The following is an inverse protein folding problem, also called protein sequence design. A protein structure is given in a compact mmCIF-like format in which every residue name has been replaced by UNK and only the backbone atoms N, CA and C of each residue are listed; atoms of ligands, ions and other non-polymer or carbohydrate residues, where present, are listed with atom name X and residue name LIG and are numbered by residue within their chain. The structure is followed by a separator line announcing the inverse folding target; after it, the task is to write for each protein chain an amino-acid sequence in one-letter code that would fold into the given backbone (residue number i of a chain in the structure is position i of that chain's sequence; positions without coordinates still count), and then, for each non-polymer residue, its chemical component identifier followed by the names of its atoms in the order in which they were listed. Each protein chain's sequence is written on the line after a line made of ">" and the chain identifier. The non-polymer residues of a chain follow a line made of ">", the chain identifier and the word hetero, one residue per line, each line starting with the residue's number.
data_IF_530418934650
#
_entry.id   IF_530418934650
#
_cell.length_a   1.000
_cell.length_b   1.000
_cell.length_c   1.000
_cell.angle_alpha   90.00
_cell.angle_beta   90.00
_cell.angle_gamma   90.00
#
_symmetry.space_group_name_H-M   'P 1'
#
loop_
_entity.id
_entity.type
_entity.pdbx_description
1 polymer ?
#
# COMPACT_ATOMS: atom_id res chain seq x y z
N UNK A 1 -15.68 16.59 -0.26
CA UNK A 1 -15.14 15.86 -1.22
C UNK A 1 -13.43 15.52 -1.20
N UNK A 2 -12.73 16.24 -0.35
CA UNK A 2 -11.31 15.57 -0.12
C UNK A 2 -11.16 14.46 0.85
N UNK A 3 -12.14 14.18 1.73
CA UNK A 3 -12.85 12.85 2.77
C UNK A 3 -12.85 11.87 1.42
N UNK A 4 -13.44 11.90 0.45
CA UNK A 4 -13.97 10.95 -0.20
C UNK A 4 -12.75 10.46 -0.97
N UNK A 5 -11.61 11.48 -1.05
CA UNK A 5 -10.58 11.19 -2.30
C UNK A 5 -9.54 10.38 -1.44
N UNK A 6 -9.46 10.98 0.24
CA UNK A 6 -8.56 10.17 0.96
C UNK A 6 -9.15 8.87 1.65
N UNK A 7 -10.61 8.41 1.20
CA UNK A 7 -10.91 7.42 1.65
C UNK A 7 -10.93 6.53 0.69
N UNK A 8 -10.70 6.90 -0.78
CA UNK A 8 -10.45 5.99 -1.87
C UNK A 8 -8.88 5.59 -2.05
N UNK A 9 -8.29 6.84 -1.59
CA UNK A 9 -6.30 6.65 -1.61
C UNK A 9 -5.72 5.51 -0.50
N UNK A 10 -6.88 5.76 0.67
CA UNK A 10 -6.38 4.94 1.61
C UNK A 10 -6.84 3.23 1.21
N UNK A 11 -8.53 3.42 0.71
CA UNK A 11 -9.03 1.84 0.38
C UNK A 11 -8.18 1.17 -0.33
N UNK A 12 -7.60 1.90 -1.06
CA UNK A 12 -6.09 1.44 -2.24
C UNK A 12 -4.97 0.78 -1.40
N UNK A 13 -4.53 1.90 -0.79
CA UNK A 13 -3.19 1.70 0.47
C UNK A 13 -3.17 2.30 1.57
N UNK A 14 -2.98 0.88 2.81
CA UNK A 14 -3.29 1.50 4.09
C UNK A 14 -2.37 2.58 4.71
N UNK A 15 -1.24 2.50 3.83
CA UNK A 15 0.11 3.58 4.46
C UNK A 15 -0.42 4.85 4.26
N UNK A 16 -1.42 5.46 3.39
CA UNK A 16 -2.16 6.40 3.24
C UNK A 16 -2.66 7.23 4.61
N UNK A 17 -2.79 6.32 5.85
CA UNK A 17 -3.71 7.28 6.77
C UNK A 17 -2.46 7.94 7.62
N UNK A 18 -1.66 7.95 7.03
CA UNK A 18 -1.02 9.82 8.10
C UNK A 18 -1.51 10.91 7.12
N UNK A 19 -2.08 11.05 6.04
CA UNK A 19 -2.97 11.93 5.20
C UNK A 19 -4.28 12.16 5.57
N UNK A 20 -5.12 11.16 6.30
CA UNK A 20 -5.97 10.76 7.70
C UNK A 20 -5.69 12.02 8.56
N UNK A 21 -4.90 11.24 9.52
CA UNK A 21 -5.12 11.57 10.66
C UNK A 21 -4.53 13.34 10.34
N UNK A 22 -3.40 14.09 9.75
CA UNK A 22 -3.35 15.52 9.29
C UNK A 22 -4.20 16.06 9.21
N UNK A 23 -5.59 15.32 7.80
CA UNK A 23 -6.56 15.90 7.54
C UNK A 23 -7.18 16.17 8.91
N UNK A 24 -7.56 15.58 9.74
CA UNK A 24 -8.51 15.17 10.69
C UNK A 24 -7.97 16.36 12.01
N UNK A 25 -6.18 16.88 12.55
CA UNK A 25 -5.77 17.65 13.12
C UNK A 25 -5.69 19.17 12.74
N UNK A 26 -6.10 19.18 11.15
CA UNK A 26 -6.39 20.66 10.59
C UNK A 26 -7.35 21.15 11.05
N UNK A 27 -8.49 20.00 10.99
CA UNK A 27 -10.42 20.29 10.89
C UNK A 27 -10.39 20.40 12.95
N UNK A 28 -9.75 19.74 13.86
CA UNK A 28 -9.63 19.94 15.45
C UNK A 28 -9.00 21.54 15.51
N UNK A 29 -7.35 21.50 14.66
CA UNK A 29 -7.11 22.84 15.23
C UNK A 29 -7.98 24.13 14.94
N UNK A 30 -8.72 24.44 14.21
CA UNK A 30 -9.63 25.46 13.37
C UNK A 30 -11.09 25.14 14.12
N UNK A 31 -11.52 23.88 14.29
CA UNK A 31 -12.74 24.00 15.61
C UNK A 31 -12.27 24.24 17.44
N UNK A 32 -10.98 24.35 17.56
CA UNK A 32 -10.25 24.44 18.88
C UNK A 32 -9.93 25.88 18.69
N UNK A 33 -10.29 26.81 17.83
CA UNK A 33 -10.10 27.83 17.91
C UNK A 33 -8.30 28.18 17.38
N UNK A 34 -7.58 27.39 17.55
CA UNK A 34 -6.13 27.37 17.38
C UNK A 34 -5.82 28.01 15.80
N UNK A 35 -6.55 27.69 14.87
CA UNK A 35 -6.09 28.47 13.55
C UNK A 35 -7.36 29.29 13.24
N UNK A 36 -6.46 30.14 12.37
CA UNK A 36 -8.47 31.05 11.66
C UNK A 36 -8.46 30.67 10.81
N UNK A 37 -9.87 31.38 10.20
CA UNK A 37 -10.35 30.92 9.08
C UNK A 37 -9.15 30.61 7.42
N UNK A 38 -8.18 31.78 7.39
CA UNK A 38 -7.34 31.90 6.89
C UNK A 38 -6.27 31.19 6.76
N UNK A 39 -5.92 30.50 8.05
CA UNK A 39 -5.08 29.47 8.13
C UNK A 39 -5.16 28.59 7.55
N UNK A 40 -6.59 28.16 7.98
CA UNK A 40 -7.03 26.75 7.69
C UNK A 40 -7.13 26.41 6.62
N UNK A 41 -7.41 27.76 5.76
CA UNK A 41 -7.54 27.33 4.14
C UNK A 41 -6.46 26.96 3.43
N UNK A 42 -5.22 27.98 3.73
CA UNK A 42 -3.79 28.17 3.70
C UNK A 42 -3.14 26.61 3.46
N UNK A 43 -3.56 25.69 4.80
CA UNK A 43 -3.24 24.53 5.11
C UNK A 43 -3.97 23.98 4.03
N UNK A 44 -4.92 23.73 4.26
CA UNK A 44 -6.19 22.41 3.19
C UNK A 44 -5.41 23.22 1.91
N UNK A 45 -4.93 23.83 0.92
CA UNK A 45 -4.72 24.18 -0.30
C UNK A 45 -3.49 23.44 -0.20
N UNK A 46 -2.13 23.67 0.37
CA UNK A 46 -1.22 22.77 0.88
C UNK A 46 -1.26 21.06 0.80
N UNK A 47 -2.27 20.62 1.54
CA UNK A 47 -2.50 19.45 2.02
C UNK A 47 -3.39 18.44 0.60
N UNK A 48 -3.99 19.60 -0.28
CA UNK A 48 -4.68 19.06 -1.33
C UNK A 48 -3.61 18.86 -2.58
N UNK A 49 -2.63 19.73 -2.19
CA UNK A 49 -1.12 19.64 -3.30
C UNK A 49 -0.58 18.15 -2.70
N UNK A 50 -0.32 17.92 -1.63
CA UNK A 50 0.26 16.95 -1.46
C UNK A 50 -0.59 15.29 -1.68
N UNK A 51 -1.89 15.67 -1.62
CA UNK A 51 -2.58 14.71 -2.24
C UNK A 51 -2.82 14.50 -3.75
N UNK A 52 -2.44 15.14 -4.13
CA UNK A 52 -2.46 14.73 -5.75
C UNK A 52 -1.16 14.58 -5.92
N UNK A 53 -0.16 14.88 -5.36
CA UNK A 53 1.34 13.86 -5.33
C UNK A 53 1.27 12.69 -5.17
N UNK A 54 0.36 12.08 -4.01
CA UNK A 54 0.80 11.00 -3.64
C UNK A 54 -0.30 10.43 -4.62
N UNK A 55 -1.59 10.60 -5.17
CA UNK A 55 -2.58 10.14 -5.77
C UNK A 55 -1.19 9.43 -7.38
N UNK A 56 -0.97 10.57 -7.66
CA UNK A 56 -0.08 10.61 -8.86
C UNK A 56 1.46 9.90 -8.47
N UNK A 57 1.52 9.45 -7.48
CA UNK A 57 3.16 8.87 -7.38
C UNK A 57 3.30 7.74 -7.84
N UNK A 58 2.42 6.48 -8.23
CA UNK A 58 2.50 5.37 -9.11
C UNK A 58 2.81 5.56 -10.18
N UNK A 59 2.67 6.57 -11.00
CA UNK A 59 3.28 7.44 -12.24
C UNK A 59 4.89 7.66 -11.95
N UNK A 60 5.03 8.35 -11.05
CA UNK A 60 6.28 8.93 -10.76
C UNK A 60 7.72 7.29 -10.61
N UNK A 61 6.52 6.43 -9.78
CA UNK A 61 7.54 5.67 -9.32
C UNK A 61 7.55 4.58 -10.34
N UNK A 62 6.51 4.54 -11.76
CA UNK A 62 6.44 3.48 -13.18
C UNK A 62 6.38 2.38 -12.59
N UNK A 63 5.52 2.21 -11.27
CA UNK A 63 4.42 1.04 -10.66
C UNK A 63 3.07 1.19 -10.78
N UNK A 64 2.33 0.08 -11.05
CA UNK A 64 0.56 0.37 -10.81
C UNK A 64 0.40 0.62 -9.53
N UNK A 65 -0.60 1.26 -8.85
CA UNK A 65 -1.47 1.74 -8.18
C UNK A 65 -1.45 0.54 -7.07
N UNK A 66 -1.33 -0.80 -7.76
CA UNK A 66 -1.64 -2.05 -7.29
C UNK A 66 0.10 -2.19 -6.39
N UNK A 67 0.70 -2.07 -7.46
CA UNK A 67 2.29 -2.43 -7.00
C UNK A 67 2.72 -1.72 -6.07
N UNK A 68 2.10 -0.34 -6.09
CA UNK A 68 2.62 0.77 -4.96
C UNK A 68 1.85 0.32 -3.52
N UNK A 69 1.20 -0.28 -3.73
CA UNK A 69 0.36 -0.64 -2.10
C UNK A 69 1.28 -1.59 -1.66
N UNK A 70 1.62 -2.45 -2.63
CA UNK A 70 2.79 -3.64 -2.05
C UNK A 70 4.20 -3.19 -1.35
N UNK A 71 4.62 -2.34 -2.75
CA UNK A 71 5.56 -1.71 -2.49
C UNK A 71 5.78 -1.18 -0.98
N UNK A 72 4.79 -0.10 -0.45
CA UNK A 72 4.85 0.61 0.58
C UNK A 72 4.54 -0.09 1.89
N UNK A 73 3.98 -1.56 1.65
CA UNK A 73 3.74 -2.34 3.06
C UNK A 73 5.27 -3.25 3.15
N UNK A 74 6.05 -3.06 2.32
CA UNK A 74 7.95 -3.35 2.30
C UNK A 74 8.63 -2.65 2.74
N UNK A 75 8.21 -1.33 2.26
CA UNK A 75 8.85 0.11 2.78
C UNK A 75 9.05 0.83 3.82
N UNK A 76 7.90 0.94 4.48
CA UNK A 76 7.01 1.54 5.22
C UNK A 76 6.36 0.82 6.61
N UNK A 77 6.68 1.16 7.73
CA UNK A 77 8.33 1.13 7.93
C UNK A 77 8.96 0.42 7.54
N UNK A 78 10.69 0.43 6.91
CA UNK A 78 11.17 -0.24 6.42
C UNK A 78 12.96 0.30 6.52
N UNK A 79 13.93 -0.52 6.07
CA UNK A 79 15.03 -0.25 6.39
C UNK A 79 15.10 1.18 5.32
N UNK A 80 16.74 1.49 5.45
CA UNK A 80 17.14 3.08 4.65
C UNK A 80 17.64 2.10 3.17
N UNK A 81 16.68 2.03 2.23
CA UNK A 81 17.23 1.73 0.65
C UNK A 81 17.76 2.16 -0.01
N UNK A 82 18.76 1.60 -0.65
CA UNK A 82 19.47 2.26 -2.15
C UNK A 82 18.45 2.52 -3.18
N UNK A 83 18.85 3.65 -3.87
CA UNK A 83 18.21 3.60 -5.58
C UNK A 83 18.28 2.56 -6.25
N UNK A 84 19.40 1.30 -6.21
CA UNK A 84 19.08 -0.11 -6.26
C UNK A 84 18.73 -1.20 -5.58
N UNK A 85 18.42 -1.00 -4.49
CA UNK A 85 17.70 -1.78 -3.87
C UNK A 85 16.36 -1.56 -3.73
N UNK A 86 16.02 -0.46 -4.08
CA UNK A 86 14.55 0.03 -3.88
C UNK A 86 13.66 -0.18 -5.69
N UNK A 87 14.51 -0.26 -6.82
CA UNK A 87 14.40 -0.97 -8.01
C UNK A 87 13.89 -2.34 -7.69
N UNK A 88 15.15 -3.34 -7.19
CA UNK A 88 14.94 -4.34 -6.48
C UNK A 88 13.27 -4.54 -5.99
N UNK A 89 13.16 -4.21 -4.85
CA UNK A 89 11.78 -4.26 -4.45
C UNK A 89 10.64 -3.86 -5.65
N UNK A 90 10.71 -3.26 -6.69
CA UNK A 90 9.39 -2.96 -7.25
C UNK A 90 9.54 -3.78 -7.85
N UNK A 91 10.51 -3.95 -8.53
CA UNK A 91 10.65 -5.96 -9.52
C UNK A 91 9.99 -7.10 -8.55
N UNK A 92 10.54 -6.63 -7.55
CA UNK A 92 9.85 -8.13 -6.59
C UNK A 92 8.33 -7.91 -6.30
N UNK A 93 7.05 -6.40 -6.61
CA UNK A 93 6.03 -6.49 -6.02
C UNK A 93 5.76 -6.78 -7.69
N UNK A 94 6.23 -6.57 -8.71
CA UNK A 94 5.70 -6.78 -10.04
C UNK A 94 5.67 -8.08 -10.42
N UNK A 95 7.02 -9.02 -10.24
CA UNK A 95 6.98 -10.58 -10.21
C UNK A 95 5.89 -11.45 -9.02
N UNK A 96 6.05 -10.78 -7.82
CA UNK A 96 5.16 -11.47 -6.86
C UNK A 96 3.90 -11.59 -7.43
N UNK A 97 3.63 -9.91 -7.49
CA UNK A 97 1.48 -9.94 -8.24
C UNK A 97 1.08 -10.79 -9.10
N UNK A 98 2.00 -10.33 -10.37
CA UNK A 98 2.15 -11.60 -11.72
C UNK A 98 1.34 -12.69 -10.93
N UNK A 99 2.62 -13.45 -10.11
CA UNK A 99 2.44 -14.93 -10.01
C UNK A 99 1.14 -15.60 -8.77
N UNK A 100 1.00 -14.38 -8.07
CA UNK A 100 0.06 -14.75 -7.14
C UNK A 100 -1.34 -14.75 -7.90
N UNK A 101 -1.53 -14.03 -8.99
CA UNK A 101 -2.95 -13.65 -9.63
C UNK A 101 -2.87 -14.72 -11.13
N UNK A 102 -1.69 -15.07 -11.49
CA UNK A 102 -1.70 -16.19 -12.62
C UNK A 102 -1.68 -17.85 -11.90
N UNK A 103 -0.70 -18.38 -10.40
CA UNK A 103 -0.90 -19.04 -10.51
C UNK A 103 -1.96 -19.22 -8.91
N UNK A 104 -1.70 -18.59 -7.62
CA UNK A 104 -2.26 -19.10 -6.76
C UNK A 104 -3.78 -18.07 -6.11
N UNK A 105 -4.02 -16.94 -6.58
CA UNK A 105 -5.12 -16.34 -6.44
C UNK A 105 -6.65 -16.93 -7.59
N UNK A 106 -6.69 -18.23 -7.24
CA UNK A 106 -7.17 -19.01 -8.35
C UNK A 106 -8.40 -19.39 -7.48
N UNK A 107 -9.55 -20.16 -8.25
CA UNK A 107 -11.23 -20.67 -7.54
C UNK A 107 -10.56 -21.17 -6.01
N UNK A 108 -11.31 -20.35 -5.14
CA UNK A 108 -11.31 -20.91 -3.59
C UNK A 108 -9.97 -20.51 -2.82
N UNK A 109 -9.24 -19.99 -3.37
CA UNK A 109 -8.08 -19.84 -2.78
C UNK A 109 -8.33 -19.31 -1.30
N UNK A 110 -8.73 -18.29 -1.05
CA UNK A 110 -8.89 -17.61 0.47
C UNK A 110 -9.61 -18.66 1.65
N UNK A 111 -11.24 -19.04 0.77
CA UNK A 111 -11.64 -20.41 1.61
C UNK A 111 -11.28 -21.53 2.34
N UNK A 112 -10.48 -22.22 1.08
CA UNK A 112 -9.42 -23.66 1.56
C UNK A 112 -8.05 -23.23 2.22
N UNK A 113 -8.20 -24.05 2.87
CA UNK A 113 -7.08 -23.78 4.29
C UNK A 113 -5.47 -24.33 3.35
N UNK A 114 -5.70 -25.57 2.75
CA UNK A 114 -4.32 -25.22 1.51
C UNK A 114 -4.03 -24.36 0.35
N UNK A 115 -4.64 -23.55 0.02
CA UNK A 115 -4.69 -22.98 -0.84
C UNK A 115 -3.96 -21.92 -0.30
N UNK A 116 -4.96 -21.32 0.75
CA UNK A 116 -4.81 -19.98 1.05
C UNK A 116 -3.00 -20.38 1.92
N UNK A 117 -2.74 -21.43 2.34
CA UNK A 117 -1.30 -21.78 3.15
C UNK A 117 -0.78 -21.20 1.75
N UNK A 118 -0.70 -22.16 0.24
CA UNK A 118 0.05 -22.28 -0.86
C UNK A 118 0.16 -20.53 -0.80
N UNK A 119 -0.84 -19.26 -1.07
CA UNK A 119 -0.27 -18.35 -1.45
C UNK A 119 0.68 -18.03 -0.03
N UNK A 120 0.62 -17.49 0.98
CA UNK A 120 1.73 -17.40 2.18
C UNK A 120 2.80 -17.70 1.77
N UNK A 121 3.11 -19.03 1.35
CA UNK A 121 4.30 -19.82 1.07
C UNK A 121 4.77 -19.17 0.14
N UNK A 122 4.21 -18.74 -1.15
CA UNK A 122 4.47 -17.98 -2.32
C UNK A 122 5.34 -16.38 -2.28
N UNK A 123 4.27 -15.52 -0.94
CA UNK A 123 4.96 -14.52 -0.60
C UNK A 123 6.08 -14.60 0.17
N UNK A 124 6.31 -15.66 1.09
CA UNK A 124 7.34 -15.85 1.57
C UNK A 124 8.84 -16.22 0.99
N UNK A 125 8.49 -17.41 -0.01
CA UNK A 125 9.57 -17.68 -0.71
C UNK A 125 9.87 -16.46 -2.14
N UNK A 126 8.89 -15.40 -2.50
CA UNK A 126 9.47 -14.65 -3.56
C UNK A 126 9.98 -13.29 -2.69
N UNK A 127 9.77 -13.29 -1.41
CA UNK A 127 10.78 -12.24 -0.62
C UNK A 127 11.36 -12.71 -0.33
N UNK A 128 12.04 -13.57 0.01
CA UNK A 128 13.29 -14.32 0.52
C UNK A 128 14.63 -14.43 -0.91
N UNK A 129 13.68 -14.55 -1.44
CA UNK A 129 15.02 -14.25 -2.52
C UNK A 129 14.70 -13.32 -3.51
N UNK A 130 14.40 -12.02 -3.29
CA UNK A 130 14.03 -10.73 -4.05
C UNK A 130 14.45 -9.05 -2.58
N UNK A 131 13.85 -9.45 -1.64
CA UNK A 131 14.68 -8.20 -0.87
C UNK A 131 16.19 -7.86 -0.47
N UNK A 132 16.52 -7.10 0.00
CA UNK A 132 18.22 -7.45 0.42
C UNK A 132 18.02 -7.68 1.70
N UNK A 133 19.12 -7.48 2.47
CA UNK A 133 20.05 -8.56 3.45
C UNK A 133 19.59 -7.59 4.57
N UNK A 134 19.32 -6.21 4.41
CA UNK A 134 18.74 -5.15 5.45
C UNK A 134 17.30 -5.67 6.06
N UNK A 135 16.97 -6.72 5.08
CA UNK A 135 15.57 -6.80 6.10
C UNK A 135 15.87 -8.46 7.34
N UNK A 136 15.48 -7.78 8.49
CA UNK A 136 16.08 -8.27 9.92
C UNK A 136 14.58 -9.81 9.71
N UNK A 137 15.06 -10.76 10.28
CA UNK A 137 14.20 -11.37 10.70
C UNK A 137 12.94 -11.30 10.79
N UNK A 138 12.77 -10.65 11.88
CA UNK A 138 11.69 -9.98 12.37
C UNK A 138 10.99 -9.23 11.92
N UNK A 139 11.71 -8.48 10.96
CA UNK A 139 10.71 -7.09 9.58
C UNK A 139 10.49 -8.29 8.37
N UNK A 140 11.19 -9.07 8.27
CA UNK A 140 10.65 -10.05 7.25
C UNK A 140 9.21 -10.44 7.25
N UNK A 141 9.78 -11.39 8.69
CA UNK A 141 7.86 -12.03 9.12
C UNK A 141 6.61 -10.85 9.02
N UNK A 142 7.41 -9.81 9.59
CA UNK A 142 6.23 -8.78 9.71
C UNK A 142 5.77 -8.61 7.94
N UNK A 143 6.67 -8.72 7.26
CA UNK A 143 6.25 -8.20 5.91
C UNK A 143 5.35 -8.82 5.16
N UNK A 144 5.86 -9.87 5.65
CA UNK A 144 5.26 -11.70 4.68
C UNK A 144 3.87 -11.58 5.51
N UNK A 145 3.30 -11.22 6.88
CA UNK A 145 1.91 -11.13 7.20
C UNK A 145 1.28 -10.07 6.87
N UNK A 146 1.65 -8.29 7.14
CA UNK A 146 1.12 -8.21 6.27
C UNK A 146 0.90 -7.69 5.33
N UNK A 147 2.03 -8.16 4.09
CA UNK A 147 1.32 -8.21 2.68
C UNK A 147 0.13 -9.40 2.60
N UNK A 148 0.19 -10.62 3.26
CA UNK A 148 -0.51 -11.98 3.01
C UNK A 148 -2.20 -11.49 3.56
N UNK A 149 -1.54 -10.63 4.78
CA UNK A 149 -3.17 -9.90 4.66
C UNK A 149 -3.91 -8.90 3.87
N UNK A 150 -3.09 -7.84 3.26
CA UNK A 150 -3.54 -7.49 2.02
C UNK A 150 -4.16 -7.97 0.61
N UNK A 151 -3.12 -8.99 0.75
CA UNK A 151 -3.99 -10.37 -0.55
C UNK A 151 -5.25 -10.89 0.03
N UNK A 152 -5.63 -11.57 1.28
CA UNK A 152 -6.68 -11.76 1.90
C UNK A 152 -7.92 -10.69 1.56
N UNK A 153 -7.47 -9.40 1.93
CA UNK A 153 -8.25 -8.35 1.83
C UNK A 153 -8.82 -7.74 0.56
N UNK A 154 -7.95 -7.75 -0.40
CA UNK A 154 -8.15 -7.07 -1.39
C UNK A 154 -8.21 -8.00 -2.85
N UNK A 155 -8.20 -8.99 -2.66
CA UNK A 155 -8.39 -10.58 -3.99
C UNK A 155 -9.47 -10.96 -3.42
N UNK A 156 -10.72 -11.16 -3.42
CA UNK A 156 -11.96 -12.17 -3.53
C UNK A 156 -11.64 -13.39 -4.40
N UNK A 157 -12.19 -14.16 -3.70
CA UNK A 157 -12.32 -15.35 -5.37
C UNK A 157 -13.53 -15.06 -6.35
N UNK A 158 -14.35 -13.89 -6.34
CA UNK A 158 -15.00 -13.83 -7.78
C UNK A 158 -14.54 -12.88 -8.67
N UNK A 159 -12.91 -12.93 -8.33
CA UNK A 159 -12.26 -11.61 -9.45
C UNK A 159 -12.25 -10.18 -9.20
N UNK A 160 -13.25 -10.01 -8.50
CA UNK A 160 -13.58 -8.39 -7.85
C UNK A 160 -12.12 -7.88 -7.23
N UNK A 161 -10.62 -7.54 -7.41
CA UNK A 161 -9.78 -7.01 -6.73
C UNK A 161 -10.40 -5.30 -6.75
N UNK A 162 -9.80 -4.66 -5.75
CA UNK A 162 -10.12 -3.44 -5.37
C UNK A 162 -9.22 -2.31 -6.61
N UNK A 163 -7.98 -2.59 -7.42
CA UNK A 163 -7.77 -2.41 -7.86
C UNK A 163 -7.90 -2.66 -9.65
N UNK A 164 -9.24 -3.33 -9.71
CA UNK A 164 -9.55 -3.08 -11.06
C UNK A 164 -9.85 -1.75 -11.68
N UNK A 165 -10.53 -0.83 -10.57
CA UNK A 165 -10.66 0.47 -11.12
C UNK A 165 -10.11 1.47 -11.11
N UNK A 166 -8.97 1.03 -10.85
CA UNK A 166 -7.28 1.64 -10.38
C UNK A 166 -6.55 1.83 -11.37
N UNK A 167 -6.30 0.96 -12.46
CA UNK A 167 -5.70 0.20 -13.83
C UNK A 167 -6.03 0.90 -14.53
#
# INVERSE_FOLDING_TARGET
>A
LIERKLDNLIRLNASRYDFLDRFQKMIEAYNSGALSIGQLFAELVTFTKGLNEEEQRHLREQISEEELAVFDILTRPGPDLTPQETESIKKVCKDLLAKLKTEKLVLAWRTKRTTRAAVRVEIEKMLDSGLPEKYTTELFEQKCGVLFQHVLEKYPDRGASVYEAAG
#
